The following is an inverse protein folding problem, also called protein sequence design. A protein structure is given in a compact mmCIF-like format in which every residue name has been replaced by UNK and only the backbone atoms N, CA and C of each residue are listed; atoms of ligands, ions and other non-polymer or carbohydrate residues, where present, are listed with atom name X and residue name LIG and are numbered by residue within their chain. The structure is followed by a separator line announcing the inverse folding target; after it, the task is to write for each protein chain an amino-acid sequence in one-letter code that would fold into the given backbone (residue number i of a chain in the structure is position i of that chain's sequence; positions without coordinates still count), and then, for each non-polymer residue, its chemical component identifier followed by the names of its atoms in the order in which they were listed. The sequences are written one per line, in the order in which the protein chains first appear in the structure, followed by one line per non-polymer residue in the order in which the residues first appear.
data_IF_608433256610
#
_entry.id   IF_608433256610
#
_cell.length_a   1.000
_cell.length_b   1.000
_cell.length_c   1.000
_cell.angle_alpha   90.00
_cell.angle_beta   90.00
_cell.angle_gamma   90.00
#
_symmetry.space_group_name_H-M   'P 1'
#
loop_
_entity.id
_entity.type
_entity.pdbx_description
1 polymer ?
#
# COMPACT_ATOMS: atom_id res chain seq x y z
N UNK A 1 -22.21 -12.81 52.29
CA UNK A 1 -21.45 -12.00 52.40
C UNK A 1 -20.65 -12.45 51.01
N UNK A 2 -20.42 -13.77 50.52
CA UNK A 2 -19.80 -14.14 49.09
C UNK A 2 -20.06 -14.08 48.20
N UNK A 3 -21.73 -13.39 48.12
CA UNK A 3 -22.34 -12.49 46.65
C UNK A 3 -22.56 -11.09 46.56
N UNK A 4 -21.52 -10.37 47.14
CA UNK A 4 -21.67 -9.02 47.29
C UNK A 4 -19.83 -9.01 46.29
N UNK A 5 -19.04 -10.02 47.03
CA UNK A 5 -17.83 -9.73 46.62
C UNK A 5 -18.04 -10.41 44.78
N UNK A 6 -18.63 -11.13 44.86
CA UNK A 6 -18.93 -12.04 43.45
C UNK A 6 -19.59 -10.58 42.66
N UNK A 7 -20.15 -9.88 42.98
CA UNK A 7 -21.16 -8.56 41.98
C UNK A 7 -19.92 -7.60 41.79
N UNK A 8 -19.11 -7.26 43.05
CA UNK A 8 -17.90 -6.05 42.73
C UNK A 8 -17.54 -6.81 41.98
N UNK A 9 -16.18 -8.22 41.98
CA UNK A 9 -15.73 -8.25 41.33
C UNK A 9 -16.17 -8.46 39.38
N UNK A 10 -17.32 -7.94 39.12
CA UNK A 10 -18.13 -8.67 37.78
C UNK A 10 -17.86 -7.17 37.65
N UNK A 11 -18.59 -6.18 38.46
CA UNK A 11 -18.52 -4.66 37.75
C UNK A 11 -16.70 -4.36 37.56
N UNK A 12 -15.88 -4.63 38.51
CA UNK A 12 -14.64 -3.94 38.18
C UNK A 12 -14.27 -4.90 36.86
N UNK A 13 -14.61 -5.64 36.75
CA UNK A 13 -14.29 -6.77 35.33
C UNK A 13 -14.75 -5.82 33.95
N UNK A 14 -15.97 -5.51 33.85
CA UNK A 14 -17.12 -4.77 33.17
C UNK A 14 -16.56 -3.77 32.53
N UNK A 15 -16.19 -2.61 33.56
CA UNK A 15 -15.49 -1.24 33.85
C UNK A 15 -13.95 -1.69 33.58
N UNK A 16 -13.38 -2.51 33.42
CA UNK A 16 -12.17 -2.52 32.96
C UNK A 16 -12.07 -3.19 31.55
N UNK A 17 -13.06 -3.88 31.28
CA UNK A 17 -13.63 -3.98 29.51
C UNK A 17 -13.80 -2.92 28.69
N UNK A 18 -14.80 -1.75 29.53
CA UNK A 18 -15.14 -0.83 28.58
C UNK A 18 -14.10 0.19 28.82
N UNK A 19 -13.10 0.53 29.26
CA UNK A 19 -11.80 1.58 29.29
C UNK A 19 -10.83 0.77 28.30
N UNK A 20 -10.95 -0.82 27.87
CA UNK A 20 -9.76 -1.29 26.81
C UNK A 20 -10.92 -0.89 25.53
N UNK A 21 -11.83 -0.82 25.03
CA UNK A 21 -12.30 -0.32 24.12
C UNK A 21 -11.99 0.91 23.89
N UNK A 22 -12.14 2.07 24.58
CA UNK A 22 -11.79 3.33 24.00
C UNK A 22 -10.47 3.40 23.17
N UNK A 23 -9.05 2.58 23.78
CA UNK A 23 -8.05 2.85 23.25
C UNK A 23 -7.66 1.99 21.33
N UNK A 24 -9.48 1.05 21.21
CA UNK A 24 -9.21 0.33 20.03
C UNK A 24 -9.28 1.09 18.90
N UNK A 25 -10.01 1.88 19.20
CA UNK A 25 -10.50 2.65 17.70
C UNK A 25 -9.56 3.56 17.31
N UNK A 26 -8.28 4.03 17.63
CA UNK A 26 -7.26 4.63 16.82
C UNK A 26 -6.56 3.60 15.98
N UNK A 27 -6.35 2.09 16.25
CA UNK A 27 -5.79 1.20 15.57
C UNK A 27 -6.14 0.68 13.92
N UNK A 28 -6.84 1.15 13.79
CA UNK A 28 -7.86 0.68 12.59
C UNK A 28 -7.14 1.30 10.98
N UNK A 29 -7.37 2.28 11.32
CA UNK A 29 -6.55 3.62 10.54
C UNK A 29 -5.15 3.44 9.73
N UNK A 30 -4.11 2.22 10.45
CA UNK A 30 -2.99 2.83 10.47
C UNK A 30 -2.31 2.72 9.18
N UNK A 31 -3.16 1.74 8.55
CA UNK A 31 -2.29 1.11 7.39
C UNK A 31 -3.24 0.82 6.42
N UNK A 32 -3.00 0.49 4.75
CA UNK A 32 -4.17 -0.08 4.17
C UNK A 32 -4.39 1.12 2.61
N UNK A 33 -5.27 0.71 1.82
CA UNK A 33 -5.59 1.57 0.64
C UNK A 33 -6.82 2.04 0.84
N UNK A 34 -6.23 3.45 0.79
CA UNK A 34 -7.35 5.15 0.78
C UNK A 34 -7.55 5.11 -0.68
N UNK A 35 -9.35 5.44 -0.98
CA UNK A 35 -10.22 6.01 -2.17
C UNK A 35 -10.03 7.11 -2.08
N UNK A 36 -9.98 8.10 -2.66
CA UNK A 36 -10.93 9.54 -2.92
C UNK A 36 -11.41 9.57 -4.11
N UNK A 37 -12.59 9.92 -4.75
CA UNK A 37 -13.16 10.12 -5.69
C UNK A 37 -14.00 11.54 -6.21
N UNK A 38 -12.77 12.21 -5.79
CA UNK A 38 -13.16 13.84 -5.82
C UNK A 38 -11.96 14.81 -5.39
N UNK A 39 -10.97 14.17 -6.30
CA UNK A 39 -9.65 14.94 -6.24
C UNK A 39 -8.93 15.18 -5.01
N UNK A 40 -9.27 13.99 -4.06
CA UNK A 40 -8.49 14.07 -2.44
C UNK A 40 -9.46 15.10 -1.53
N UNK A 41 -10.55 15.44 -1.90
CA UNK A 41 -11.29 16.03 -0.62
C UNK A 41 -11.94 15.05 0.21
N UNK A 42 -12.01 13.93 -0.01
CA UNK A 42 -13.00 13.11 0.49
C UNK A 42 -12.12 11.83 0.43
N UNK A 43 -12.25 11.06 1.58
CA UNK A 43 -11.26 9.56 1.40
C UNK A 43 -11.73 8.64 2.25
N UNK A 44 -12.30 7.19 1.66
CA UNK A 44 -12.55 6.30 2.07
C UNK A 44 -11.56 4.87 1.80
N UNK A 45 -11.19 4.33 2.99
CA UNK A 45 -10.51 2.96 3.17
C UNK A 45 -11.71 2.03 2.32
N UNK A 46 -10.48 1.10 1.30
CA UNK A 46 -11.17 0.34 0.70
C UNK A 46 -10.94 -1.33 0.73
N UNK A 47 -9.61 -1.29 2.02
CA UNK A 47 -10.23 -2.66 2.13
C UNK A 47 -9.64 -3.06 3.71
N UNK A 48 -11.00 -2.62 4.45
CA UNK A 48 -10.43 -2.48 6.12
C UNK A 48 -10.70 -3.45 6.69
N UNK A 49 -11.39 -4.71 5.87
CA UNK A 49 -11.29 -6.20 6.49
C UNK A 49 -10.05 -6.82 6.00
N UNK A 50 -9.39 -6.68 4.71
CA UNK A 50 -8.05 -7.60 4.38
C UNK A 50 -7.22 -7.64 5.34
N UNK A 51 -6.97 -9.04 5.51
CA UNK A 51 -5.80 -9.95 5.81
C UNK A 51 -4.74 -9.26 5.95
N UNK A 52 -4.33 -8.57 4.58
CA UNK A 52 -3.12 -7.54 3.75
C UNK A 52 -3.29 -6.54 4.12
N UNK A 53 -2.80 -5.84 5.20
CA UNK A 53 -3.26 -4.33 5.32
C UNK A 53 -1.95 -3.37 4.62
N UNK A 54 -0.74 -4.05 4.25
CA UNK A 54 0.28 -3.27 3.94
C UNK A 54 0.12 -3.00 3.16
N UNK A 55 -0.47 -1.21 2.08
CA UNK A 55 -0.27 -1.56 0.93
C UNK A 55 0.93 -0.63 0.59
N UNK A 56 1.78 -1.49 -0.44
CA UNK A 56 3.16 -1.45 -1.00
C UNK A 56 2.82 -0.80 -2.68
N UNK A 57 2.28 -1.27 -3.28
CA UNK A 57 1.58 -0.83 -4.49
C UNK A 57 0.51 -1.10 -4.98
N UNK A 58 0.08 -0.41 -6.14
CA UNK A 58 -1.47 -0.86 -6.56
C UNK A 58 -1.30 -0.38 -8.08
N UNK A 59 -1.73 -1.51 -8.85
CA UNK A 59 -1.91 -1.66 -10.44
C UNK A 59 -3.62 -1.12 -10.77
N UNK A 60 -4.15 -0.82 -11.36
CA UNK A 60 -5.39 -0.71 -11.97
C UNK A 60 -5.22 -0.88 -13.29
N UNK A 61 -6.37 -2.07 -13.82
CA UNK A 61 -6.68 -2.51 -15.02
C UNK A 61 -6.39 -1.71 -15.99
N UNK A 62 -5.97 -1.45 -17.06
CA UNK A 62 -6.02 -0.74 -18.29
C UNK A 62 -7.44 -0.41 -19.09
N UNK A 63 -8.03 -1.21 -19.44
CA UNK A 63 -9.57 -1.49 -19.89
C UNK A 63 -10.79 -1.80 -18.53
N UNK A 64 -10.29 -2.56 -17.86
CA UNK A 64 -11.44 -2.39 -16.65
C UNK A 64 -11.01 -1.31 -14.99
N UNK A 65 -12.02 -0.45 -14.95
CA UNK A 65 -11.98 -0.06 -13.67
C UNK A 65 -11.71 -0.66 -12.29
N UNK A 66 -12.45 -2.17 -12.30
CA UNK A 66 -13.09 -2.64 -11.58
C UNK A 66 -12.27 -3.69 -11.09
N UNK A 67 -11.26 -4.19 -12.10
CA UNK A 67 -10.35 -4.64 -11.88
C UNK A 67 -8.77 -3.97 -11.41
N UNK A 68 -8.32 -4.55 -9.77
CA UNK A 68 -6.98 -4.15 -9.34
C UNK A 68 -6.26 -5.09 -8.54
N UNK A 69 -4.92 -4.73 -8.81
CA UNK A 69 -4.31 -6.02 -7.99
C UNK A 69 -3.32 -4.98 -6.95
N UNK A 70 -3.40 -5.17 -5.65
CA UNK A 70 -2.64 -4.84 -4.67
C UNK A 70 -1.35 -5.80 -3.90
N UNK A 71 0.25 -5.08 -4.05
CA UNK A 71 0.79 -5.39 -3.93
C UNK A 71 0.94 -5.17 -2.38
N UNK A 72 0.98 -6.59 -1.28
CA UNK A 72 1.34 -6.15 0.09
C UNK A 72 2.17 -6.61 0.76
N UNK A 73 2.39 -6.25 2.21
CA UNK A 73 3.39 -6.78 2.86
C UNK A 73 3.30 -8.32 3.57
N UNK A 74 2.62 -9.00 2.79
CA UNK A 74 2.24 -10.22 2.85
C UNK A 74 1.77 -11.11 1.62
N UNK A 75 1.23 -10.21 0.38
CA UNK A 75 0.83 -10.79 -0.41
C UNK A 75 0.70 -10.04 -1.44
N UNK A 76 -0.21 -10.50 -2.60
CA UNK A 76 -1.14 -10.48 -3.75
C UNK A 76 -2.74 -10.20 -3.80
N UNK A 77 -3.36 -8.96 -3.62
CA UNK A 77 -4.71 -9.14 -4.03
C UNK A 77 -5.61 -8.79 -4.80
N UNK A 78 -6.52 -9.57 -5.02
CA UNK A 78 -7.01 -8.79 -6.15
C UNK A 78 -8.87 -8.39 -5.93
N UNK A 79 -8.94 -7.80 -6.45
CA UNK A 79 -10.60 -6.45 -6.88
C UNK A 79 -10.90 -7.09 -7.66
N UNK A 80 -12.12 -7.20 -7.95
CA UNK A 80 -12.78 -7.05 -9.68
C UNK A 80 -14.10 -6.40 -8.89
N UNK A 81 -14.29 -5.27 -8.05
CA UNK A 81 -15.52 -4.59 -8.07
C UNK A 81 -15.13 -3.27 -7.80
N UNK A 82 -13.58 -2.67 -8.23
CA UNK A 82 -13.26 -1.41 -7.76
C UNK A 82 -12.96 -1.33 -6.17
N UNK A 83 -12.14 -2.29 -5.50
CA UNK A 83 -11.77 -2.18 -4.45
C UNK A 83 -12.29 -2.07 -3.44
N UNK A 84 -13.66 -2.71 -3.27
CA UNK A 84 -14.83 -3.07 -2.22
C UNK A 84 -14.58 -4.40 -2.07
N UNK A 85 -14.06 -5.46 -2.63
CA UNK A 85 -13.91 -6.82 -1.99
C UNK A 85 -12.62 -7.16 -2.33
N UNK A 86 -11.46 -8.14 -1.94
CA UNK A 86 -10.68 -8.08 -2.00
C UNK A 86 -10.07 -9.57 -1.69
N UNK A 87 -9.63 -10.62 -2.49
CA UNK A 87 -9.38 -12.03 -2.64
C UNK A 87 -7.67 -12.07 -2.54
N UNK A 88 -7.45 -13.48 -1.87
CA UNK A 88 -5.75 -13.51 -2.23
C UNK A 88 -5.06 -13.89 -3.25
N UNK A 89 -4.53 -13.33 -4.63
CA UNK A 89 -3.78 -13.48 -5.89
C UNK A 89 -3.07 -14.14 -5.62
N UNK A 90 -2.85 -15.50 -6.61
CA UNK A 90 -1.38 -16.01 -6.54
C UNK A 90 -0.90 -16.65 -5.50
N UNK A 91 -2.10 -17.32 -4.17
CA UNK A 91 -0.98 -17.74 -2.79
C UNK A 91 -0.83 -18.64 -2.82
N UNK A 92 -0.70 -19.83 -4.21
CA UNK A 92 -0.08 -20.67 -4.31
C UNK A 92 1.72 -21.01 -4.78
N UNK A 93 1.64 -19.28 -5.40
CA UNK A 93 3.14 -19.12 -5.85
C UNK A 93 3.77 -18.29 -5.52
N UNK A 94 2.95 -17.34 -5.13
CA UNK A 94 3.40 -16.20 -4.64
C UNK A 94 3.04 -15.85 -3.34
N UNK A 95 3.65 -16.25 -2.37
CA UNK A 95 4.00 -15.77 -0.85
C UNK A 95 4.94 -14.92 -0.08
N UNK A 96 4.40 -14.22 1.14
CA UNK A 96 5.46 -13.21 1.48
C UNK A 96 5.03 -12.06 0.54
N UNK A 97 6.16 -10.97 0.84
CA UNK A 97 5.79 -9.40 0.66
C UNK A 97 5.64 -9.30 -1.32
N UNK A 98 5.30 -8.02 -1.09
CA UNK A 98 5.23 -7.97 -3.05
C UNK A 98 5.41 -6.74 -3.17
N UNK A 99 6.37 -6.02 -3.29
CA UNK A 99 7.22 -4.65 -3.67
C UNK A 99 5.97 -3.90 -5.12
N UNK A 100 6.18 -4.29 -5.89
CA UNK A 100 5.96 -4.11 -7.12
C UNK A 100 4.74 -4.66 -7.71
N UNK A 101 3.74 -3.67 -8.54
CA UNK A 101 2.57 -4.97 -9.84
C UNK A 101 2.40 -3.54 -10.59
N UNK A 102 2.39 -4.41 -12.09
CA UNK A 102 1.62 -3.44 -12.89
C UNK A 102 0.99 -4.78 -14.15
N UNK A 103 -0.13 -4.20 -14.61
CA UNK A 103 -0.66 -4.81 -15.87
C UNK A 103 0.28 -4.53 -17.29
N UNK A 104 0.02 -5.29 -17.69
CA UNK A 104 0.14 -4.65 -19.13
C UNK A 104 -0.32 -3.95 -20.23
N UNK A 105 -0.42 -3.32 -20.97
CA UNK A 105 -0.70 -2.11 -21.37
C UNK A 105 -2.24 -2.81 -21.98
N UNK A 106 -2.48 -3.90 -22.49
CA UNK A 106 -3.55 -4.64 -23.14
C UNK A 106 -4.29 -5.23 -21.76
N UNK A 107 -4.13 -5.32 -20.56
CA UNK A 107 -4.79 -5.91 -19.40
C UNK A 107 -4.67 -7.23 -19.40
N UNK A 108 -3.55 -8.12 -20.69
CA UNK A 108 -4.13 -9.49 -20.46
C UNK A 108 -3.03 -10.30 -19.66
N UNK A 109 -1.57 -9.09 -19.32
CA UNK A 109 -0.56 -10.15 -18.41
C UNK A 109 -0.59 -9.14 -17.21
N UNK A 110 0.23 -9.18 -16.60
CA UNK A 110 0.33 -8.44 -15.17
C UNK A 110 2.02 -9.04 -14.48
N UNK A 111 2.92 -8.12 -14.35
CA UNK A 111 4.03 -8.80 -13.77
C UNK A 111 4.27 -7.63 -11.77
N UNK A 112 4.67 -8.68 -10.80
CA UNK A 112 4.23 -8.66 -9.81
C UNK A 112 6.08 -8.99 -9.17
N UNK A 113 6.76 -8.16 -8.74
CA UNK A 113 7.86 -8.45 -7.92
C UNK A 113 7.53 -8.78 -6.65
N UNK A 114 8.00 -9.71 -5.92
CA UNK A 114 8.42 -11.07 -5.07
C UNK A 114 9.47 -10.34 -4.55
N UNK A 115 9.81 -10.84 -3.11
CA UNK A 115 10.66 -10.65 -2.22
C UNK A 115 12.17 -11.76 -3.38
N UNK A 116 11.97 -12.45 -3.57
CA UNK A 116 13.10 -13.35 -4.52
C UNK A 116 12.70 -13.27 -5.61
N UNK A 117 11.72 -13.20 -6.05
CA UNK A 117 11.68 -13.84 -7.64
C UNK A 117 10.58 -12.27 -8.18
N UNK A 118 10.54 -12.45 -9.43
CA UNK A 118 9.51 -11.74 -10.56
C UNK A 118 8.48 -13.14 -10.75
N UNK A 119 7.34 -12.16 -10.85
CA UNK A 119 6.03 -13.01 -11.02
C UNK A 119 5.45 -12.75 -12.20
N UNK A 120 4.67 -13.65 -13.31
CA UNK A 120 3.93 -12.68 -14.65
C UNK A 120 2.75 -13.62 -14.25
N UNK A 121 1.72 -12.91 -14.77
CA UNK A 121 0.36 -13.59 -14.51
C UNK A 121 0.11 -13.90 -16.84
N UNK A 122 -0.51 -15.17 -16.62
CA UNK A 122 -1.04 -15.15 -18.38
C UNK A 122 -1.66 -15.48 -17.92
N UNK A 123 -2.85 -15.19 -18.66
CA UNK A 123 -4.66 -16.19 -18.61
C UNK A 123 -4.69 -16.51 -17.26
N UNK A 124 -4.64 -15.43 -16.41
CA UNK A 124 -5.18 -15.76 -14.68
C UNK A 124 -4.10 -16.79 -14.00
N UNK A 125 -2.87 -17.11 -14.47
CA UNK A 125 -2.56 -18.41 -14.03
C UNK A 125 -0.98 -17.52 -13.82
N UNK A 126 -0.66 -17.31 -12.41
CA UNK A 126 0.57 -16.72 -12.02
C UNK A 126 1.77 -18.10 -11.89
N UNK A 127 2.85 -17.50 -12.33
CA UNK A 127 4.27 -18.03 -12.56
C UNK A 127 5.22 -17.60 -12.46
N UNK A 128 6.10 -18.04 -11.57
CA UNK A 128 7.99 -17.43 -11.75
C UNK A 128 8.53 -17.38 -12.73
N UNK A 129 8.61 -15.78 -13.65
CA UNK A 129 9.57 -15.97 -14.79
C UNK A 129 11.03 -15.51 -14.52
N UNK A 130 11.68 -15.79 -15.53
CA UNK A 130 13.16 -15.22 -15.12
C UNK A 130 13.39 -13.88 -14.72
N UNK A 131 14.20 -14.04 -13.35
CA UNK A 131 14.52 -12.62 -12.82
C UNK A 131 15.78 -12.36 -13.32
N UNK A 132 16.40 -10.63 -13.23
CA UNK A 132 17.51 -10.47 -13.34
C UNK A 132 18.37 -11.05 -13.00
N UNK A 133 19.76 -11.19 -13.26
CA UNK A 133 20.88 -11.54 -12.69
C UNK A 133 21.10 -10.46 -11.12
N UNK A 134 21.55 -10.95 -10.25
CA UNK A 134 21.68 -10.21 -9.21
C UNK A 134 20.23 -9.49 -8.51
N UNK A 135 19.16 -9.89 -8.73
CA UNK A 135 18.02 -9.24 -8.38
C UNK A 135 17.82 -9.16 -7.08
N UNK A 136 17.29 -7.79 -6.12
CA UNK A 136 16.74 -7.43 -5.30
C UNK A 136 15.20 -7.01 -5.51
N UNK A 137 14.29 -6.99 -4.87
CA UNK A 137 13.04 -6.77 -4.63
C UNK A 137 12.67 -5.37 -5.84
N UNK A 138 12.37 -5.56 -6.76
CA UNK A 138 11.97 -3.71 -7.58
C UNK A 138 11.26 -3.39 -6.43
N UNK A 139 11.64 -2.24 -6.59
CA UNK A 139 10.88 -1.12 -6.11
C UNK A 139 9.31 -0.55 -6.64
N UNK A 140 9.57 -0.42 -8.39
CA UNK A 140 8.81 0.14 -8.91
C UNK A 140 8.59 -1.11 -10.06
N UNK A 141 7.47 -1.05 -11.08
CA UNK A 141 7.14 -1.69 -12.13
C UNK A 141 6.33 -1.20 -12.67
N UNK A 142 6.83 -0.54 -14.33
CA UNK A 142 6.09 0.39 -14.84
C UNK A 142 6.08 -0.26 -16.30
N UNK A 143 4.56 -0.79 -17.25
CA UNK A 143 3.98 -0.62 -18.60
C UNK A 143 4.57 0.31 -18.73
N UNK A 144 5.91 0.03 -20.18
CA UNK A 144 6.44 1.14 -21.49
C UNK A 144 5.33 1.87 -22.33
N UNK A 145 4.25 1.45 -21.72
CA UNK A 145 2.82 1.59 -22.83
C UNK A 145 3.14 1.40 -24.42
N UNK A 146 3.77 0.24 -24.40
CA UNK A 146 4.14 -0.45 -25.87
C UNK A 146 3.84 -2.22 -25.09
N UNK A 147 2.92 -3.29 -25.85
CA UNK A 147 2.94 -4.10 -25.68
C UNK A 147 4.02 -5.39 -25.39
N UNK A 148 3.80 -5.67 -24.14
CA UNK A 148 5.38 -6.88 -24.15
C UNK A 148 6.28 -5.71 -23.02
N UNK A 149 6.40 -4.54 -23.39
CA UNK A 149 7.31 -3.69 -22.86
C UNK A 149 7.15 -3.54 -21.18
N UNK A 150 8.13 -3.26 -19.84
CA UNK A 150 8.26 -3.15 -19.11
C UNK A 150 9.38 -2.92 -18.61
N UNK A 151 9.19 -2.20 -17.43
CA UNK A 151 10.63 -1.53 -16.69
C UNK A 151 10.57 -2.46 -15.08
N UNK A 152 11.84 -2.86 -14.55
CA UNK A 152 11.95 -3.05 -12.79
C UNK A 152 12.95 -1.78 -12.57
N UNK A 153 12.74 -0.99 -11.57
CA UNK A 153 13.56 0.13 -11.12
C UNK A 153 13.60 -0.58 -9.53
N UNK A 154 14.54 -0.21 -9.09
CA UNK A 154 15.16 -0.56 -7.53
C UNK A 154 16.48 -0.55 -6.81
N UNK A 155 16.15 -1.39 -6.11
CA UNK A 155 17.73 -1.29 -5.56
C UNK A 155 19.12 -1.82 -6.55
N UNK A 156 18.54 -2.50 -7.07
CA UNK A 156 19.96 -3.42 -8.05
C UNK A 156 20.03 -2.68 -9.89
N UNK A 157 19.58 -1.32 -9.48
CA UNK A 157 19.37 -0.51 -10.92
C UNK A 157 18.05 -0.64 -11.88
N UNK A 158 18.00 -0.39 -13.01
CA UNK A 158 17.20 -0.50 -14.22
C UNK A 158 16.94 -1.34 -14.75
N UNK A 159 16.40 -2.11 -15.18
CA UNK A 159 16.07 -3.27 -16.11
C UNK A 159 14.44 -3.00 -17.20
N UNK A 160 15.06 -4.04 -18.29
CA UNK A 160 13.85 -3.43 -19.16
C UNK A 160 13.85 -5.20 -19.91
N UNK A 161 12.31 -5.45 -20.26
CA UNK A 161 11.81 -6.09 -21.17
C UNK A 161 11.31 -5.86 -22.13
N UNK A 162 10.91 -6.46 -23.34
CA UNK A 162 9.99 -5.96 -24.52
C UNK A 162 9.44 -7.29 -24.73
N UNK A 163 9.55 -8.57 -24.01
CA UNK A 163 8.49 -10.06 -24.13
C UNK A 163 7.93 -10.11 -22.78
N UNK A 164 7.25 -8.95 -21.93
CA UNK A 164 6.54 -9.18 -20.69
C UNK A 164 7.11 -9.63 -19.71
N UNK A 165 8.81 -10.05 -19.07
CA UNK A 165 9.25 -10.66 -18.14
C UNK A 165 9.83 -12.11 -18.83
N UNK A 166 9.60 -12.17 -19.50
CA UNK A 166 9.90 -13.54 -20.46
C UNK A 166 11.70 -13.62 -20.49
N UNK A 167 12.32 -11.94 -20.52
CA UNK A 167 13.98 -12.07 -20.63
C UNK A 167 13.61 -10.54 -20.11
N UNK A 168 14.88 -10.09 -19.25
CA UNK A 168 15.24 -8.98 -19.11
C UNK A 168 16.74 -8.21 -19.43
N UNK A 169 17.06 -7.35 -20.03
CA UNK A 169 17.94 -6.61 -20.44
C UNK A 169 18.01 -5.65 -19.16
N UNK A 170 19.68 -5.50 -18.77
CA UNK A 170 20.01 -4.48 -18.18
C UNK A 170 20.48 -3.12 -18.43
N UNK A 171 19.75 -1.94 -18.14
CA UNK A 171 19.64 -0.77 -18.78
C UNK A 171 20.04 0.60 -17.84
N UNK A 172 20.70 1.84 -18.66
CA UNK A 172 20.73 2.33 -17.73
C UNK A 172 22.01 2.96 -16.80
N UNK A 173 23.03 2.36 -17.83
CA UNK A 173 24.49 2.22 -16.70
C UNK A 173 24.83 3.40 -16.25
N UNK A 174 24.36 4.37 -16.57
CA UNK A 174 25.01 5.62 -16.22
C UNK A 174 23.96 5.83 -14.74
N UNK A 175 23.34 5.15 -14.58
CA UNK A 175 22.77 5.24 -13.44
C UNK A 175 22.43 3.98 -12.29
N UNK A 176 23.48 3.23 -13.00
CA UNK A 176 23.59 1.54 -12.06
C UNK A 176 23.78 1.64 -10.90
N UNK A 177 24.81 2.94 -10.17
CA UNK A 177 25.20 2.82 -8.69
C UNK A 177 23.78 3.76 -7.98
N UNK A 178 22.88 3.94 -8.34
CA UNK A 178 21.60 4.32 -7.52
C UNK A 178 20.57 3.83 -7.60
N UNK A 179 20.16 3.77 -6.32
CA UNK A 179 18.76 3.50 -5.91
C UNK A 179 17.44 4.31 -6.71
N UNK A 180 16.97 3.70 -8.00
CA UNK A 180 15.95 4.03 -8.57
C UNK A 180 14.29 4.19 -7.80
N UNK A 181 14.06 5.31 -7.58
CA UNK A 181 12.98 5.69 -6.86
C UNK A 181 11.55 5.32 -7.15
N UNK A 182 11.71 6.47 -8.52
CA UNK A 182 10.51 6.44 -9.22
C UNK A 182 10.97 6.31 -10.45
N UNK A 183 9.92 5.74 -11.50
CA UNK A 183 10.39 6.09 -12.79
C UNK A 183 8.87 6.93 -13.41
N UNK A 184 8.72 7.82 -14.77
CA UNK A 184 7.73 8.23 -15.26
C UNK A 184 7.77 7.52 -17.01
N UNK A 185 6.98 7.84 -17.16
CA UNK A 185 6.86 7.48 -19.00
C UNK A 185 5.93 8.27 -19.38
N UNK A 186 5.87 8.78 -20.38
CA UNK A 186 5.37 9.87 -21.43
C UNK A 186 4.22 9.15 -21.95
N UNK A 187 3.34 9.16 -21.16
CA UNK A 187 2.16 8.76 -22.60
C UNK A 187 1.99 9.16 -23.94
N UNK A 188 2.64 10.46 -24.13
CA UNK A 188 2.94 10.69 -25.87
C UNK A 188 3.81 9.92 -26.50
N UNK A 189 5.07 9.39 -25.67
CA UNK A 189 5.92 9.02 -26.13
C UNK A 189 6.75 7.97 -25.07
N UNK A 190 6.24 6.64 -25.84
CA UNK A 190 6.97 5.46 -24.82
C UNK A 190 8.39 5.30 -24.54
N UNK A 191 8.94 5.91 -25.41
CA UNK A 191 10.64 5.68 -25.23
C UNK A 191 11.24 7.23 -24.56
N UNK A 192 10.17 8.17 -24.28
CA UNK A 192 10.85 9.06 -23.07
C UNK A 192 10.43 9.36 -21.73
N UNK A 193 11.49 8.41 -21.02
CA UNK A 193 11.55 8.32 -19.82
C UNK A 193 12.08 9.04 -18.63
N UNK A 194 11.74 9.16 -17.67
CA UNK A 194 12.55 10.04 -16.41
C UNK A 194 12.43 8.73 -15.35
N UNK A 195 13.48 9.05 -15.16
CA UNK A 195 14.02 8.16 -13.13
C UNK A 195 14.49 8.97 -12.31
N UNK A 196 13.87 8.78 -11.15
CA UNK A 196 14.45 9.54 -9.71
C UNK A 196 15.15 8.27 -8.98
N UNK A 197 16.97 8.98 -9.28
CA UNK A 197 17.78 8.06 -8.84
C UNK A 197 18.84 9.12 -7.89
N UNK A 198 19.49 8.83 -6.78
CA UNK A 198 20.25 9.64 -6.37
C UNK A 198 19.56 11.13 -5.98
N UNK A 199 18.25 11.29 -5.62
CA UNK A 199 17.86 12.68 -5.64
C UNK A 199 17.89 13.28 -7.16
N UNK A 200 18.71 12.59 -8.25
CA UNK A 200 18.52 13.46 -9.34
C UNK A 200 17.37 12.64 -10.18
N UNK A 201 16.66 14.12 -11.48
CA UNK A 201 16.35 13.39 -12.29
C UNK A 201 17.16 12.83 -13.53
N UNK A 202 16.98 11.80 -14.10
CA UNK A 202 17.59 11.58 -15.41
C UNK A 202 16.51 11.24 -16.44
N UNK A 203 16.96 11.18 -17.50
CA UNK A 203 16.24 11.64 -18.96
C UNK A 203 16.98 10.48 -19.92
N UNK A 204 15.66 10.08 -20.59
CA UNK A 204 16.23 8.99 -22.15
C UNK A 204 14.97 9.21 -22.80
N UNK A 205 15.28 8.78 -23.95
CA UNK A 205 14.88 9.28 -25.43
C UNK A 205 14.77 7.97 -26.05
N UNK A 206 15.76 7.27 -26.01
CA UNK A 206 15.64 6.15 -26.44
C UNK A 206 15.41 4.49 -26.32
N UNK A 207 14.22 4.78 -25.06
CA UNK A 207 13.48 3.68 -24.29
C UNK A 207 14.44 2.98 -22.89
N UNK A 208 15.19 3.71 -22.45
CA UNK A 208 16.25 3.59 -21.18
C UNK A 208 17.70 3.41 -21.85
N UNK A 209 18.05 3.11 -23.23
CA UNK A 209 19.30 2.88 -23.68
C UNK A 209 20.47 3.49 -23.19
N UNK A 210 20.20 4.84 -23.22
CA UNK A 210 20.98 5.75 -22.85
C UNK A 210 20.36 6.97 -21.48
N UNK A 211 21.18 7.44 -20.94
CA UNK A 211 20.64 8.61 -19.81
C UNK A 211 21.53 9.31 -19.59
N UNK A 212 20.63 10.98 -19.40
CA UNK A 212 21.45 11.92 -19.25
C UNK A 212 20.59 12.96 -17.29
N UNK A 213 21.49 12.91 -17.08
CA UNK A 213 21.19 13.85 -15.54
C UNK A 213 20.52 15.26 -16.42
N UNK A 214 19.73 15.78 -16.04
CA UNK A 214 18.77 17.17 -15.70
C UNK A 214 19.48 17.82 -14.40
N UNK A 215 21.03 18.50 -15.15
CA UNK A 215 21.38 19.20 -13.93
C UNK A 215 20.75 20.92 -13.55
N UNK A 216 19.82 21.00 -13.71
CA UNK A 216 19.08 22.27 -14.05
C UNK A 216 17.88 22.24 -12.34
N UNK A 217 17.85 20.97 -11.59
CA UNK A 217 17.02 21.13 -11.00
C UNK A 217 17.90 21.51 -9.35
N UNK A 218 17.07 22.38 -8.87
CA UNK A 218 17.74 23.56 -7.68
C UNK A 218 18.17 22.89 -6.83
N UNK A 219 17.69 21.67 -6.19
CA UNK A 219 17.74 20.57 -5.03
C UNK A 219 17.40 19.07 -5.29
N UNK A 220 17.61 18.64 -4.13
CA UNK A 220 17.79 16.79 -4.50
C UNK A 220 16.09 17.06 -4.20
N UNK A 221 15.62 16.00 -5.79
CA UNK A 221 14.60 15.67 -5.89
C UNK A 221 13.84 14.42 -4.61
N UNK A 222 12.89 14.48 -4.08
CA UNK A 222 11.88 12.77 -3.42
C UNK A 222 10.85 12.31 -4.29
N UNK A 223 10.22 12.97 -5.51
CA UNK A 223 9.45 12.59 -6.25
C UNK A 223 9.33 13.11 -7.19
N UNK A 224 8.25 12.09 -8.05
CA UNK A 224 8.61 12.18 -9.35
C UNK A 224 7.43 11.83 -10.08
N UNK A 225 6.21 12.41 -11.20
CA UNK A 225 5.46 12.26 -11.82
C UNK A 225 5.12 12.95 -13.08
N UNK A 226 4.26 12.28 -14.56
CA UNK A 226 3.57 13.38 -15.44
C UNK A 226 1.94 13.36 -14.97
N UNK A 227 1.61 14.62 -14.91
CA UNK A 227 0.56 15.00 -15.51
C UNK A 227 -0.51 14.59 -16.40
N UNK A 228 -1.49 14.20 -16.58
CA UNK A 228 -2.00 13.85 -17.95
C UNK A 228 -2.51 15.56 -18.73
N UNK A 229 -2.26 16.43 -18.73
CA UNK A 229 -2.85 17.51 -19.13
C UNK A 229 -2.16 17.19 -20.49
N UNK A 230 -2.79 18.25 -21.50
CA UNK A 230 -2.22 18.40 -22.66
C UNK A 230 -2.33 19.74 -22.77
N UNK A 231 -0.40 20.04 -23.12
CA UNK A 231 0.61 19.27 -23.37
C UNK A 231 1.13 18.38 -21.93
N UNK A 232 1.55 17.76 -21.41
CA UNK A 232 1.82 16.86 -20.43
C UNK A 232 3.14 17.46 -19.64
N UNK A 233 2.90 17.70 -18.75
CA UNK A 233 4.22 18.42 -17.87
C UNK A 233 4.66 17.28 -17.19
N UNK A 234 5.83 17.54 -16.62
CA UNK A 234 6.83 16.70 -15.57
C UNK A 234 7.16 17.78 -14.27
N UNK A 235 6.50 16.66 -12.94
CA UNK A 235 6.43 17.55 -12.04
C UNK A 235 7.68 16.53 -11.27
N UNK A 236 7.96 17.50 -10.35
CA UNK A 236 8.87 16.96 -9.39
C UNK A 236 8.44 17.58 -7.74
N UNK A 237 8.86 17.05 -7.10
CA UNK A 237 9.09 17.67 -5.28
C UNK A 237 10.23 17.40 -4.76
N UNK A 238 10.63 18.93 -4.48
CA UNK A 238 12.13 19.16 -3.91
C UNK A 238 12.13 19.83 -3.11
N UNK A 239 12.49 19.50 -1.74
CA UNK A 239 12.39 20.20 -0.77
C UNK A 239 10.50 20.49 0.15
N UNK A 240 10.03 20.04 -0.13
CA UNK A 240 8.52 19.75 0.14
C UNK A 240 8.03 20.91 -1.05
N UNK A 241 8.69 21.62 -1.64
CA UNK A 241 7.99 22.26 -2.78
C UNK A 241 7.99 21.54 -4.84
N UNK A 242 6.36 21.72 -5.16
CA UNK A 242 6.57 21.27 -6.31
C UNK A 242 7.30 22.26 -7.23
N UNK A 243 7.99 21.84 -8.17
CA UNK A 243 8.14 22.09 -9.53
C UNK A 243 7.60 21.16 -10.48
N UNK A 244 7.70 22.04 -11.71
CA UNK A 244 7.17 21.61 -13.18
C UNK A 244 7.75 22.10 -14.01
N UNK A 245 8.14 20.90 -15.03
CA UNK A 245 8.61 21.29 -16.70
C UNK A 245 7.72 20.95 -17.60
N UNK A 246 7.56 21.69 -18.61
CA UNK A 246 6.38 22.02 -19.65
C UNK A 246 7.56 21.07 -20.77
N UNK A 247 8.61 21.04 -21.07
CA UNK A 247 9.31 19.95 -22.06
C UNK A 247 10.49 19.66 -21.85
N UNK A 248 11.64 19.08 -22.85
CA UNK A 248 12.89 18.99 -22.16
C UNK A 248 13.75 20.29 -21.91
N UNK A 249 13.20 20.97 -22.89
CA UNK A 249 14.53 22.34 -23.03
C UNK A 249 13.86 23.55 -21.92
N UNK A 250 13.04 23.59 -21.16
CA UNK A 250 12.76 23.91 -20.33
C UNK A 250 13.46 24.05 -18.88
N UNK A 251 13.42 24.94 -18.43
CA UNK A 251 13.98 25.17 -17.30
C UNK A 251 12.66 24.92 -15.93
N UNK A 252 13.20 24.48 -14.41
CA UNK A 252 12.09 23.74 -13.53
C UNK A 252 11.46 25.25 -12.82
N UNK A 253 10.19 25.10 -13.08
CA UNK A 253 9.54 26.36 -12.94
C UNK A 253 9.40 25.71 -11.27
N UNK A 254 9.15 26.48 -10.11
CA UNK A 254 8.57 26.52 -8.65
C UNK A 254 7.28 26.85 -8.94
N UNK A 255 6.22 25.99 -8.09
CA UNK A 255 4.82 26.35 -8.08
C UNK A 255 4.75 26.10 -6.68
N UNK A 256 3.89 27.37 -6.57
CA UNK A 256 3.14 27.51 -5.03
C UNK A 256 4.04 28.05 -3.62
N UNK A 257 3.89 27.52 -2.88
CA UNK A 257 4.25 27.67 -1.48
C UNK A 257 4.50 25.87 -0.92
N UNK A 258 6.36 25.84 -0.20
CA UNK A 258 6.31 24.43 0.37
C UNK A 258 5.39 23.90 1.02
N UNK A 259 5.33 22.04 1.24
CA UNK A 259 4.20 21.54 2.27
C UNK A 259 4.81 22.43 4.07
N UNK A 260 3.71 22.47 4.57
CA UNK A 260 3.94 23.42 6.15
C UNK A 260 5.06 22.46 6.59
N UNK A 261 5.76 20.94 6.36
CA UNK A 261 6.27 19.87 7.28
C UNK A 261 7.70 19.78 6.46
N UNK A 262 8.62 20.78 6.83
CA UNK A 262 10.09 20.83 5.97
C UNK A 262 10.82 19.48 6.04
N UNK A 263 10.82 18.81 7.33
CA UNK A 263 10.57 16.95 7.57
C UNK A 263 10.46 16.18 7.15
N UNK A 264 9.02 16.35 6.16
CA UNK A 264 8.29 15.55 5.28
C UNK A 264 9.09 15.30 4.12
N UNK A 265 9.57 13.93 3.86
CA UNK A 265 9.98 13.91 2.49
C UNK A 265 8.92 13.35 1.59
N UNK A 266 8.64 13.55 0.09
CA UNK A 266 7.73 13.41 -0.93
C UNK A 266 7.60 12.03 -1.09
N UNK A 267 6.64 11.36 -1.12
CA UNK A 267 6.49 10.00 -1.89
C UNK A 267 6.31 9.79 -3.11
N UNK A 268 5.33 10.98 -3.86
CA UNK A 268 4.32 11.15 -5.05
C UNK A 268 4.27 12.33 -5.28
N UNK A 269 3.66 12.78 -5.98
CA UNK A 269 2.58 14.17 -6.26
C UNK A 269 2.04 13.55 -7.71
N UNK A 270 0.53 14.07 -7.00
CA UNK A 270 -0.64 13.65 -8.27
C UNK A 270 -0.77 15.45 -8.41
N UNK A 271 -1.40 15.69 -10.03
CA UNK A 271 -1.68 17.39 -10.44
C UNK A 271 -3.05 17.06 -10.95
N UNK A 272 -4.02 17.65 -10.59
CA UNK A 272 -5.07 18.02 -11.81
C UNK A 272 -5.91 19.47 -11.68
N UNK A 273 -5.46 19.82 -12.36
CA UNK A 273 -6.10 21.64 -12.62
C UNK A 273 -5.28 22.07 -11.33
N UNK A 274 -5.90 22.83 -10.68
CA UNK A 274 -5.33 23.50 -9.31
C UNK A 274 -5.46 22.52 -8.04
N UNK A 275 -5.90 21.59 -8.46
CA UNK A 275 -5.56 20.36 -7.01
C UNK A 275 -4.22 19.72 -7.37
N UNK A 276 -3.56 20.17 -5.95
CA UNK A 276 -1.74 19.29 -5.58
C UNK A 276 -2.06 18.42 -5.11
N UNK A 277 -1.81 17.14 -4.69
CA UNK A 277 -1.90 16.24 -3.43
C UNK A 277 -0.30 15.81 -3.38
N UNK A 278 0.65 16.15 -2.65
CA UNK A 278 1.88 14.73 -2.28
C UNK A 278 1.78 13.82 -1.20
N UNK A 279 1.97 13.20 -1.38
CA UNK A 279 2.09 12.23 -0.43
C UNK A 279 3.52 11.87 0.50
N UNK A 280 3.74 11.70 1.12
CA UNK A 280 4.68 12.07 2.49
C UNK A 280 5.33 10.61 3.38
N UNK A 281 6.30 10.86 4.05
CA UNK A 281 6.78 9.53 4.98
C UNK A 281 6.03 9.99 6.27
N UNK A 282 5.56 11.04 5.91
CA UNK A 282 4.81 11.76 7.61
C UNK A 282 3.22 11.96 7.14
N UNK A 283 2.22 11.71 5.88
CA UNK A 283 1.03 11.82 5.73
C UNK A 283 0.82 12.78 4.51
N UNK A 284 -0.34 13.27 4.28
CA UNK A 284 -0.54 13.16 2.63
C UNK A 284 -1.25 15.26 3.00
N UNK A 285 -0.26 15.91 1.76
CA UNK A 285 -0.82 17.37 1.79
C UNK A 285 -1.49 17.12 0.45
N UNK A 286 -3.04 18.36 0.55
CA UNK A 286 -3.35 18.57 -0.38
C UNK A 286 -3.39 20.21 -1.09
N UNK A 287 -3.25 20.70 -1.83
CA UNK A 287 -4.13 21.52 -1.83
C UNK A 287 -4.70 21.98 -2.77
N UNK A 288 -5.66 23.18 -3.42
CA UNK A 288 -6.70 23.37 -3.52
C UNK A 288 -6.70 24.80 -4.58
N UNK A 289 -5.39 25.47 -4.36
CA UNK A 289 -4.71 26.63 -4.85
C UNK A 289 -3.71 26.53 -6.15
N UNK A 290 -3.37 25.19 -6.82
CA UNK A 290 -2.30 25.31 -7.20
C UNK A 290 -1.39 25.56 -6.40
N UNK A 291 -1.24 24.66 -5.34
CA UNK A 291 0.30 24.91 -4.27
C UNK A 291 -0.01 26.15 -3.22
N UNK A 292 -0.96 27.13 -3.44
CA UNK A 292 -0.36 28.41 -2.65
C UNK A 292 -0.48 28.45 -1.40
N UNK A 293 -1.08 27.22 -0.97
CA UNK A 293 -1.91 26.64 0.42
C UNK A 293 -2.17 25.10 0.44
N UNK A 294 -1.52 24.48 1.54
CA UNK A 294 -1.57 23.40 2.04
C UNK A 294 -2.49 22.76 3.23
N UNK A 295 -2.89 21.80 3.35
CA UNK A 295 -3.42 21.06 4.35
C UNK A 295 -2.91 19.66 4.39
N UNK A 296 -2.70 19.53 5.68
CA UNK A 296 -2.15 18.24 5.96
C UNK A 296 -3.94 17.25 5.83
N UNK A 297 -4.21 16.07 5.67
CA UNK A 297 -4.96 15.59 5.08
C UNK A 297 -5.58 14.63 6.17
N UNK A 298 -6.00 14.86 7.04
CA UNK A 298 -6.72 13.91 8.34
C UNK A 298 -8.08 13.44 8.89
N UNK A 299 -8.58 13.53 7.93
CA UNK A 299 -9.86 13.45 8.20
C UNK A 299 -10.10 11.86 6.50
N UNK A 300 -10.39 10.91 7.45
CA UNK A 300 -10.31 9.62 6.77
C UNK A 300 -9.14 8.95 6.12
N UNK A 301 -8.10 9.57 6.58
CA UNK A 301 -6.33 9.23 6.37
C UNK A 301 -5.77 8.75 7.17
N UNK A 302 -4.57 7.96 7.52
CA UNK A 302 -3.87 7.87 8.80
C UNK A 302 -2.87 9.15 8.53
N UNK A 303 -2.73 9.67 10.04
CA UNK A 303 -2.35 11.02 10.39
C UNK A 303 -0.50 10.25 10.65
N UNK A 304 0.10 11.18 10.39
CA UNK A 304 2.02 10.86 10.89
C UNK A 304 2.19 9.39 10.56
N UNK A 305 1.43 8.72 9.48
CA UNK A 305 1.83 7.23 8.72
C UNK A 305 2.50 7.44 7.19
N UNK A 306 3.48 6.77 6.99
CA UNK A 306 4.02 6.81 5.91
C UNK A 306 2.88 6.29 4.59
N UNK A 307 3.00 7.37 3.69
CA UNK A 307 2.11 7.03 2.27
C UNK A 307 3.20 6.59 1.14
N UNK A 308 2.96 5.32 1.46
CA UNK A 308 3.95 4.09 0.15
C UNK A 308 3.60 4.52 -0.96
N UNK A 309 2.65 4.84 -1.76
CA UNK A 309 1.92 5.04 -2.87
C UNK A 309 0.97 6.00 -2.80
N UNK A 310 1.34 6.52 -3.88
CA UNK A 310 -0.27 7.95 -4.66
C UNK A 310 -0.09 7.40 -6.46
N UNK A 311 -1.65 6.97 -6.32
CA UNK A 311 -1.47 6.30 -7.84
C UNK A 311 -2.96 7.35 -8.36
N UNK A 312 -3.12 7.62 -9.38
CA UNK A 312 -4.09 8.23 -10.31
C UNK A 312 -5.48 6.66 -11.06
N UNK A 313 -6.38 7.00 -11.04
CA UNK A 313 -6.97 5.88 -11.86
C UNK A 313 -6.94 6.68 -13.13
N UNK A 314 -6.49 5.48 -14.15
CA UNK A 314 -6.33 5.68 -15.97
C UNK A 314 -7.67 6.10 -16.15
N UNK A 315 -8.78 6.35 -15.48
CA UNK A 315 -10.27 5.64 -16.30
C UNK A 315 -11.08 7.41 -15.91
N UNK A 316 -10.50 7.61 -14.52
CA UNK A 316 -11.50 8.75 -13.75
C UNK A 316 -9.99 9.58 -13.52
N UNK A 317 -9.80 10.78 -13.83
CA UNK A 317 -8.96 12.04 -12.97
C UNK A 317 -9.16 12.19 -11.88
N UNK A 318 -10.09 11.92 -11.35
CA UNK A 318 -10.62 12.63 -10.06
C UNK A 318 -10.44 11.38 -8.82
N UNK A 319 -10.48 10.49 -9.37
CA UNK A 319 -10.13 9.04 -8.40
C UNK A 319 -9.00 8.81 -8.13
N UNK A 320 -8.46 9.17 -6.96
CA UNK A 320 -6.96 8.76 -6.77
C UNK A 320 -7.00 7.24 -5.37
N UNK A 321 -6.08 6.93 -5.86
CA UNK A 321 -5.56 5.67 -4.11
C UNK A 321 -4.39 6.20 -3.09
N UNK A 322 -4.77 6.30 -2.25
CA UNK A 322 -2.82 6.50 -1.17
C UNK A 322 -3.20 4.88 -0.58
N UNK A 323 -1.74 4.74 -0.39
CA UNK A 323 -1.43 3.19 0.48
C UNK A 323 -0.58 3.94 1.40
N UNK A 324 -0.85 2.95 2.68
CA UNK A 324 -0.07 3.26 3.67
C UNK A 324 0.13 1.56 4.26
N UNK A 325 1.35 2.06 4.57
CA UNK A 325 1.95 0.69 5.43
C UNK A 325 2.83 0.96 6.76
N UNK A 326 2.62 -0.49 7.45
CA UNK A 326 3.61 -0.08 9.27
C UNK A 326 4.92 0.16 8.84
N UNK A 327 5.45 -0.77 7.86
CA UNK A 327 6.67 -1.18 7.21
C UNK A 327 6.88 0.27 5.62
N UNK A 328 7.89 0.51 5.87
CA UNK A 328 8.42 0.65 4.41
C UNK A 328 8.75 0.03 3.75
N UNK A 329 8.56 -0.29 1.88
CA UNK A 329 9.60 -1.11 1.40
C UNK A 329 11.09 -1.31 1.50
N UNK A 330 11.70 0.08 1.96
CA UNK A 330 13.43 -0.30 2.81
C UNK A 330 13.38 -0.74 4.02
N UNK A 331 12.35 -0.90 4.75
CA UNK A 331 12.48 -1.21 6.26
C UNK A 331 12.28 -3.06 6.08
N UNK A 332 11.35 -2.99 4.76
CA UNK A 332 10.08 -4.20 4.77
C UNK A 332 11.91 -5.22 4.20
N UNK A 333 12.59 -4.52 3.39
CA UNK A 333 13.69 -5.16 2.13
C UNK A 333 14.44 -5.26 3.24
N UNK A 334 15.15 -4.13 4.04
CA UNK A 334 16.02 -4.56 5.51
C UNK A 334 15.78 -5.71 6.26
N UNK A 335 14.54 -5.96 6.83
CA UNK A 335 13.94 -7.29 7.60
C UNK A 335 14.15 -8.32 6.28
N UNK A 336 14.07 -8.48 5.63
CA UNK A 336 14.34 -9.66 4.32
C UNK A 336 15.61 -9.76 4.41
N UNK A 337 16.93 -9.18 4.56
CA UNK A 337 18.29 -9.36 4.00
C UNK A 337 19.18 -9.22 5.36
N UNK A 338 18.77 -9.33 6.49
CA UNK A 338 19.32 -9.60 7.42
C UNK A 338 18.08 -11.25 8.18
N UNK A 339 18.44 -12.21 7.44
CA UNK A 339 17.86 -13.60 7.88
C UNK A 339 18.10 -13.65 9.59
N UNK A 340 19.49 -13.00 10.13
CA UNK A 340 20.27 -13.41 11.38
C UNK A 340 19.37 -12.85 12.65
N UNK A 341 19.13 -11.36 11.72
CA UNK A 341 18.32 -10.53 13.19
C UNK A 341 17.32 -11.62 13.40
N UNK A 342 17.06 -12.69 14.23
CA UNK A 342 15.92 -13.41 14.57
C UNK A 342 14.79 -12.24 15.15
N UNK A 343 13.56 -12.04 14.76
CA UNK A 343 12.68 -12.09 15.68
C UNK A 343 12.88 -13.16 16.78
N UNK A 344 13.07 -12.02 17.81
CA UNK A 344 14.30 -12.34 18.94
C UNK A 344 12.88 -13.39 19.56
N UNK A 345 13.32 -14.92 19.89
CA UNK A 345 12.59 -15.90 20.28
C UNK A 345 11.39 -15.57 21.06
N UNK A 346 11.90 -14.09 22.36
CA UNK A 346 10.85 -13.92 23.11
C UNK A 346 9.84 -12.90 22.30
N UNK A 347 10.34 -12.62 21.05
CA UNK A 347 8.70 -11.81 20.77
C UNK A 347 7.85 -12.69 20.11
N UNK A 348 7.78 -13.75 19.15
CA UNK A 348 7.26 -14.72 19.09
C UNK A 348 7.05 -15.50 20.28
N UNK A 349 7.38 -15.83 20.98
CA UNK A 349 6.78 -16.92 22.35
C UNK A 349 6.11 -15.89 23.08
N UNK A 350 6.06 -14.03 23.22
CA UNK A 350 5.12 -13.23 23.72
C UNK A 350 3.63 -13.54 22.78
N UNK A 351 3.85 -13.36 21.16
CA UNK A 351 2.55 -13.54 20.54
C UNK A 351 2.05 -14.77 20.69
N UNK A 352 2.51 -15.77 20.74
CA UNK A 352 2.28 -17.11 20.62
C UNK A 352 1.33 -17.26 22.19
N UNK A 353 2.36 -16.86 23.62
CA UNK A 353 1.67 -17.11 24.42
C UNK A 353 0.80 -16.03 24.80
N UNK A 354 0.50 -14.88 24.04
CA UNK A 354 -0.95 -13.83 23.60
C UNK A 354 -1.74 -14.63 23.43
N UNK A 355 -1.95 -15.44 22.53
CA UNK A 355 -3.00 -15.83 21.08
C UNK A 355 -3.27 -17.14 22.20
N UNK A 356 -2.27 -18.11 22.60
CA UNK A 356 -2.61 -19.41 23.70
C UNK A 356 -3.60 -18.73 24.81
N UNK A 357 -3.20 -17.30 25.53
CA UNK A 357 -3.86 -17.06 26.51
C UNK A 357 -5.34 -16.75 26.50
N UNK A 358 -5.34 -16.53 25.63
CA UNK A 358 -7.04 -15.64 24.39
C UNK A 358 -7.67 -17.05 24.46
N UNK A 359 -7.17 -18.04 23.76
CA UNK A 359 -8.04 -18.60 23.22
C UNK A 359 -8.16 -19.83 24.55
N UNK A 360 -7.35 -19.99 25.57
CA UNK A 360 -7.69 -20.49 26.96
C UNK A 360 -8.73 -19.68 27.63
N UNK A 361 -9.20 -18.10 27.66
CA UNK A 361 -9.93 -17.50 27.91
C UNK A 361 -11.39 -17.99 27.21
N UNK A 362 -11.34 -17.84 25.92
CA UNK A 362 -12.66 -18.06 24.72
C UNK A 362 -13.36 -19.02 25.25
N UNK A 363 -12.09 -20.52 25.58
CA UNK A 363 -12.16 -21.76 26.12
C UNK A 363 -13.32 -21.35 27.32
N UNK A 364 -13.04 -21.18 28.60
CA UNK A 364 -12.92 -20.94 29.87
C UNK A 364 -14.51 -20.36 29.63
N UNK A 365 -14.29 -19.14 28.62
CA UNK A 365 -15.81 -18.02 28.81
C UNK A 365 -17.01 -19.23 28.13
N UNK A 366 -16.83 -20.35 26.84
CA UNK A 366 -17.82 -20.85 26.40
C UNK A 366 -17.97 -22.27 27.60
N UNK A 367 -17.14 -22.59 28.33
CA UNK A 367 -17.73 -23.44 29.47
C UNK A 367 -18.28 -23.03 30.09
N UNK A 368 -18.02 -21.40 30.57
CA UNK A 368 -19.01 -21.15 32.11
C UNK A 368 -20.75 -21.25 31.07
N UNK A 369 -20.45 -20.13 29.76
CA UNK A 369 -21.83 -20.34 29.28
C UNK A 369 -22.36 -21.45 29.22
N UNK A 370 -21.79 -22.84 28.65
CA UNK A 370 -22.55 -24.07 28.91
C UNK A 370 -22.97 -24.17 29.73
N UNK A 371 -22.16 -24.06 31.11
CA UNK A 371 -22.59 -24.74 32.26
C UNK A 371 -23.91 -23.85 32.40
N UNK A 372 -23.63 -22.60 32.82
CA UNK A 372 -25.35 -21.42 33.08
C UNK A 372 -26.74 -22.10 32.04
N UNK A 373 -26.24 -22.14 30.77
CA UNK A 373 -27.54 -22.62 29.88
C UNK A 373 -27.99 -23.93 30.80
N UNK A 374 -27.07 -24.96 30.65
CA UNK A 374 -27.17 -26.37 31.39
C UNK A 374 -28.09 -26.66 32.76
N UNK A 375 -27.52 -25.62 33.57
CA UNK A 375 -28.38 -25.53 35.10
C UNK A 375 -29.65 -24.88 34.60
N UNK A 376 -29.92 -23.68 33.91
CA UNK A 376 -31.08 -23.08 33.93
C UNK A 376 -32.27 -23.97 32.96
N UNK A 377 -31.76 -24.55 32.46
CA UNK A 377 -32.30 -25.80 31.89
C UNK A 377 -32.91 -26.93 32.73
N UNK A 378 -32.11 -27.50 33.96
CA UNK A 378 -32.04 -28.38 35.00
C UNK A 378 -33.36 -27.68 35.74
N UNK A 379 -33.17 -26.47 35.65
CA UNK A 379 -34.41 -25.51 37.35
C UNK A 379 -35.17 -25.13 36.56
N UNK A 380 -35.73 -25.55 35.41
CA UNK A 380 -36.72 -25.26 34.36
C UNK A 380 -37.45 -26.50 34.40
N UNK A 381 -36.85 -27.22 34.17
CA UNK A 381 -37.75 -28.71 34.17
C UNK A 381 -37.93 -29.50 35.54
N UNK A 382 -37.26 -29.62 36.33
CA UNK A 382 -37.83 -29.97 37.88
C UNK A 382 -39.17 -28.78 38.22
N UNK A 383 -38.80 -27.49 37.22
CA UNK A 383 -40.41 -26.96 37.75
C UNK A 383 -41.21 -27.34 37.41
N UNK A 384 -41.15 -27.48 35.89
CA UNK A 384 -42.41 -28.69 35.13
C UNK A 384 -42.82 -29.40 35.57
N UNK A 385 -41.88 -30.75 36.30
CA UNK A 385 -42.19 -31.85 36.99
C UNK A 385 -42.80 -31.35 38.33
N UNK A 386 -42.92 -30.48 38.99
CA UNK A 386 -43.26 -30.31 39.95
C UNK A 386 -44.80 -29.47 39.58
N UNK A 387 -44.68 -28.71 38.99
CA UNK A 387 -46.26 -28.23 38.49
C UNK A 387 -47.09 -29.40 37.85
N UNK A 388 -46.74 -30.27 37.49
CA UNK A 388 -47.68 -31.49 36.80
C UNK A 388 -47.69 -32.43 37.85
N UNK A 389 -47.09 -32.81 38.86
CA UNK A 389 -47.47 -33.28 40.48
C UNK A 389 -48.27 -32.10 41.03
N UNK A 390 -48.47 -31.24 41.28
CA UNK A 390 -49.66 -30.34 41.77
C UNK A 390 -50.71 -30.58 41.12
N UNK A 391 -51.02 -31.00 39.58
CA UNK A 391 -52.47 -31.57 39.17
C UNK A 391 -53.01 -32.17 38.47
N UNK A 392 -52.29 -33.84 39.59
CA UNK A 392 -52.39 -34.73 39.58
C UNK A 392 -53.58 -35.19 40.70
N UNK A 393 -55.27 -35.15 40.71
CA UNK A 393 -55.60 -35.17 41.57
C UNK A 393 -55.58 -36.65 42.70
#
# INVERSE_FOLDING_TARGET
MVNRLARAAVLLLTGALLHAGALAHDSGLSNGVFRSRDGGATWLQVNPESFARGALALAVHPSDPHHLLLATDSGLLSSRNGGRDWDAEASNVLSGPVFAVAFDVNGKEALASGANAIYRSESNRWRETRTPPGFAPARVIVSGGVAGRAYLAGWTGLHRTDNWGRSWTRVGKEIDAEYVSALAISANSPDDIHALAGGRVWTSTDGARSWRVDDRIPQTADALAFDRTVPTRLWIVAAGRAYRKQDRTSRWEPVGAPIPDPQAKARGIYVLNDVMIISTDRGVFRSSDAGASWALLSAGLPNHAEATLLLRDPHTPATIYAGFSRMGPEQLRGVLLTPDQSFARGDVALLVGAYAGFALVLVGVSVIARRMTREDTATKADRVIDDMRAESP
#
